data_IF_116915764514
#
_entry.id   IF_116915764514
#
_cell.length_a   1.000
_cell.length_b   1.000
_cell.length_c   1.000
_cell.angle_alpha   90.00
_cell.angle_beta   90.00
_cell.angle_gamma   90.00
#
_symmetry.space_group_name_H-M   'P 1'
#
loop_
_entity.id
_entity.type
_entity.pdbx_description
1 polymer ?
#
# COMPACT_ATOMS: atom_id res chain seq x y z
N UNK A 1 5.56 -28.33 15.70
CA UNK A 1 4.39 -27.09 14.54
C UNK A 1 3.21 -27.85 13.85
N UNK A 2 1.94 -26.67 13.00
CA UNK A 2 1.00 -27.39 12.53
C UNK A 2 1.16 -27.61 11.08
N UNK A 3 2.00 -26.86 10.72
CA UNK A 3 2.14 -27.04 9.34
C UNK A 3 4.04 -26.99 8.49
N UNK A 4 4.27 -27.77 7.75
CA UNK A 4 5.72 -27.62 7.30
C UNK A 4 5.75 -27.02 6.00
N UNK A 5 4.54 -26.64 4.90
CA UNK A 5 4.30 -25.92 4.25
C UNK A 5 2.59 -25.00 3.77
N UNK A 6 2.78 -23.18 3.72
CA UNK A 6 2.02 -22.84 3.93
C UNK A 6 1.53 -22.26 2.57
N UNK A 7 0.23 -22.12 1.52
CA UNK A 7 0.23 -21.66 0.46
C UNK A 7 -0.79 -20.22 1.38
N UNK A 8 -0.08 -19.12 0.81
CA UNK A 8 -0.52 -18.07 1.26
C UNK A 8 -0.61 -17.08 -0.38
N UNK A 9 -2.34 -16.99 -0.59
CA UNK A 9 -2.84 -16.55 -1.64
C UNK A 9 -3.50 -14.81 -1.58
N UNK A 10 -2.91 -14.17 -2.07
CA UNK A 10 -2.94 -12.66 -2.58
C UNK A 10 -2.37 -11.71 -3.85
N UNK A 11 -3.88 -12.28 -5.10
CA UNK A 11 -3.21 -12.03 -6.76
C UNK A 11 -3.14 -10.27 -6.51
N UNK A 12 -3.96 -9.46 -6.01
CA UNK A 12 -4.01 -7.99 -6.42
C UNK A 12 -4.88 -7.42 -5.21
N UNK A 13 -5.54 -6.25 -5.31
CA UNK A 13 -4.58 -5.19 -5.92
C UNK A 13 -3.05 -4.86 -5.05
N UNK A 14 -2.42 -3.75 -5.88
CA UNK A 14 -0.42 -3.60 -5.76
C UNK A 14 -1.12 -3.52 -3.81
N UNK A 15 -1.63 -2.18 -3.06
CA UNK A 15 -1.85 -1.93 -1.99
C UNK A 15 -2.44 -2.90 -1.15
N UNK A 16 -3.22 -3.66 -1.89
CA UNK A 16 -3.78 -5.08 -0.56
C UNK A 16 -2.65 -6.31 -0.74
N UNK A 17 -1.77 -6.13 -1.72
CA UNK A 17 -0.62 -7.02 -1.55
C UNK A 17 0.47 -6.73 -0.75
N UNK A 18 1.00 -4.87 -0.91
CA UNK A 18 1.49 -4.47 0.15
C UNK A 18 1.60 -4.88 1.62
N UNK A 19 -0.03 -4.60 2.08
CA UNK A 19 -0.40 -4.45 3.11
C UNK A 19 -0.18 -5.85 3.73
N UNK A 20 -0.13 -7.23 3.04
CA UNK A 20 -0.01 -8.72 3.46
C UNK A 20 1.86 -8.65 3.80
N UNK A 21 3.02 -7.80 3.69
CA UNK A 21 4.13 -7.86 3.38
C UNK A 21 4.43 -7.97 5.22
N UNK A 22 3.99 -6.75 5.96
CA UNK A 22 4.19 -6.70 7.34
C UNK A 22 3.49 -7.97 8.30
N UNK A 23 2.56 -8.59 7.73
CA UNK A 23 2.19 -9.74 8.80
C UNK A 23 2.56 -11.42 8.05
N UNK A 24 2.97 -11.11 6.76
CA UNK A 24 3.73 -12.64 6.05
C UNK A 24 5.11 -12.28 6.57
N UNK A 25 6.36 -11.00 6.37
CA UNK A 25 7.38 -11.29 7.12
C UNK A 25 7.27 -11.75 8.68
N UNK A 26 6.03 -10.68 9.31
CA UNK A 26 6.42 -11.09 10.59
C UNK A 26 6.13 -12.85 11.16
N UNK A 27 5.45 -13.38 10.36
CA UNK A 27 5.06 -14.80 10.76
C UNK A 27 6.17 -15.54 10.02
N UNK A 28 6.74 -15.05 8.98
CA UNK A 28 7.68 -15.96 8.54
C UNK A 28 9.38 -16.13 9.74
N UNK A 29 8.90 -14.84 10.16
CA UNK A 29 10.34 -14.81 11.40
C UNK A 29 10.23 -15.94 12.77
N UNK A 30 8.40 -15.96 12.98
CA UNK A 30 8.52 -16.30 13.71
C UNK A 30 8.53 -17.97 13.73
N UNK A 31 8.04 -18.45 12.65
CA UNK A 31 7.74 -20.05 12.17
C UNK A 31 9.09 -19.82 11.22
N UNK A 32 10.26 -20.07 12.09
CA UNK A 32 11.50 -20.19 10.49
C UNK A 32 11.87 -21.36 9.88
N UNK A 33 11.16 -22.96 10.40
CA UNK A 33 11.07 -24.09 9.87
C UNK A 33 9.52 -24.42 9.32
N UNK A 34 8.50 -23.32 9.09
CA UNK A 34 7.65 -23.60 8.13
C UNK A 34 7.94 -22.39 6.90
N UNK A 35 7.89 -23.54 5.53
CA UNK A 35 8.12 -23.18 4.03
C UNK A 35 6.81 -22.19 4.22
N UNK A 36 6.99 -20.95 3.41
CA UNK A 36 5.59 -19.55 3.24
C UNK A 36 5.79 -19.82 1.49
N UNK A 37 4.53 -20.18 1.05
CA UNK A 37 4.49 -19.76 -0.43
C UNK A 37 3.81 -19.06 -0.84
N UNK A 38 3.63 -17.45 -1.48
CA UNK A 38 3.12 -16.91 -1.24
C UNK A 38 2.84 -16.61 -3.24
N UNK A 39 1.62 -17.12 -3.03
CA UNK A 39 0.90 -16.78 -4.68
C UNK A 39 0.46 -15.48 -4.70
N UNK A 40 0.91 -14.88 -6.32
CA UNK A 40 0.88 -13.40 -6.70
C UNK A 40 0.52 -13.02 -8.61
N UNK A 41 0.33 -11.86 -8.55
CA UNK A 41 0.73 -12.15 -10.00
C UNK A 41 2.06 -11.67 -10.03
N UNK A 42 3.23 -12.18 -11.57
CA UNK A 42 4.45 -11.94 -11.52
C UNK A 42 5.08 -10.57 -11.31
N UNK A 43 4.41 -9.17 -11.61
CA UNK A 43 4.68 -7.85 -11.48
C UNK A 43 4.62 -7.53 -10.25
N UNK A 44 3.60 -8.20 -8.94
CA UNK A 44 3.46 -8.03 -7.97
C UNK A 44 5.20 -8.66 -6.88
N UNK A 45 5.50 -9.75 -7.82
CA UNK A 45 6.75 -10.24 -7.00
C UNK A 45 7.59 -10.00 -6.69
N UNK A 46 8.00 -8.82 -7.31
CA UNK A 46 9.38 -7.69 -7.42
C UNK A 46 9.00 -7.14 -6.27
N UNK A 47 7.72 -6.95 -5.34
CA UNK A 47 7.75 -6.00 -4.33
C UNK A 47 8.26 -6.43 -3.35
N UNK A 48 8.44 -7.81 -2.93
CA UNK A 48 9.02 -8.77 -1.81
C UNK A 48 10.43 -8.39 -1.82
N UNK A 49 11.01 -7.38 -1.34
CA UNK A 49 12.28 -7.47 -1.21
C UNK A 49 13.02 -7.50 0.44
N UNK A 50 14.13 -7.86 0.26
CA UNK A 50 14.85 -8.72 1.43
C UNK A 50 13.95 -9.39 2.25
N UNK A 51 13.20 -10.50 1.47
CA UNK A 51 12.43 -11.59 2.14
C UNK A 51 13.00 -12.72 2.88
N UNK A 52 12.35 -13.12 3.96
CA UNK A 52 13.22 -13.87 4.76
C UNK A 52 13.00 -15.50 3.89
N UNK A 53 14.05 -15.99 4.55
CA UNK A 53 14.65 -17.23 3.83
C UNK A 53 13.60 -17.88 3.56
N UNK A 54 12.86 -18.35 4.39
CA UNK A 54 11.58 -19.21 4.00
C UNK A 54 10.27 -19.08 3.67
N UNK A 55 10.57 -17.36 2.79
CA UNK A 55 9.53 -17.12 1.77
C UNK A 55 9.53 -17.24 0.48
N UNK A 56 9.04 -18.30 -0.31
CA UNK A 56 9.08 -18.38 -1.70
C UNK A 56 7.67 -17.37 -2.47
N UNK A 57 7.79 -17.36 -3.58
CA UNK A 57 7.24 -16.69 -4.19
C UNK A 57 6.79 -17.43 -5.49
N UNK A 58 5.41 -17.73 -5.89
CA UNK A 58 4.45 -18.56 -6.59
C UNK A 58 3.78 -17.58 -7.84
N UNK A 59 4.32 -17.18 -8.94
CA UNK A 59 3.89 -16.18 -10.04
C UNK A 59 2.67 -16.84 -10.53
N UNK A 60 1.49 -16.23 -10.56
CA UNK A 60 0.31 -16.57 -11.06
C UNK A 60 0.00 -16.21 -12.41
N UNK A 61 -0.14 -16.35 -13.22
CA UNK A 61 -0.27 -16.06 -14.61
C UNK A 61 -1.58 -16.05 -15.26
N UNK A 62 -2.27 -15.08 -14.15
CA UNK A 62 -4.16 -15.25 -14.27
C UNK A 62 -4.67 -14.89 -15.44
N UNK A 63 -3.95 -14.23 -16.47
CA UNK A 63 -4.44 -13.80 -17.86
C UNK A 63 -3.51 -14.52 -19.07
N UNK A 64 -2.81 -15.57 -18.41
CA UNK A 64 -2.28 -16.32 -19.74
C UNK A 64 -2.95 -18.11 -19.09
N UNK A 65 -1.72 -18.57 -18.87
CA UNK A 65 -1.50 -20.26 -18.45
C UNK A 65 -2.60 -20.55 -17.19
N UNK A 66 -2.96 -19.91 -16.56
CA UNK A 66 -3.68 -20.12 -15.14
C UNK A 66 -5.19 -19.52 -15.51
N UNK A 67 -5.38 -19.02 -16.86
CA UNK A 67 -6.42 -18.08 -16.97
C UNK A 67 -7.79 -19.07 -17.15
N UNK A 68 -9.07 -18.52 -16.84
CA UNK A 68 -10.40 -19.79 -16.74
C UNK A 68 -10.61 -20.85 -15.77
N UNK A 69 -11.50 -21.38 -15.84
CA UNK A 69 -11.57 -22.85 -15.11
C UNK A 69 -10.55 -23.81 -14.88
N UNK A 70 -9.90 -24.06 -16.95
CA UNK A 70 -8.99 -25.08 -16.88
C UNK A 70 -7.63 -24.59 -16.52
N UNK A 71 -7.38 -23.45 -16.66
CA UNK A 71 -6.18 -22.34 -15.67
C UNK A 71 -6.32 -22.83 -14.55
N UNK A 72 -7.17 -22.40 -13.96
CA UNK A 72 -7.29 -22.90 -12.50
C UNK A 72 -6.72 -23.83 -11.54
N UNK A 73 -7.31 -24.68 -12.38
CA UNK A 73 -6.65 -26.46 -12.34
C UNK A 73 -5.20 -26.96 -12.59
N UNK A 74 -5.23 -26.18 -13.99
CA UNK A 74 -3.51 -26.26 -13.95
C UNK A 74 -2.53 -25.29 -12.78
N UNK A 75 -3.17 -24.38 -12.53
CA UNK A 75 -2.50 -23.42 -10.85
C UNK A 75 -2.94 -24.38 -10.02
N UNK A 76 -3.84 -25.14 -9.62
CA UNK A 76 -4.07 -25.88 -8.47
C UNK A 76 -2.93 -27.51 -8.69
N UNK A 77 -2.70 -28.12 -9.82
CA UNK A 77 -1.73 -29.31 -9.85
C UNK A 77 -0.69 -28.36 -9.76
N UNK A 78 -0.09 -27.34 -9.89
CA UNK A 78 1.33 -27.38 -10.31
C UNK A 78 1.76 -26.38 -8.69
N UNK A 79 0.55 -26.10 -7.99
CA UNK A 79 0.74 -25.68 -6.28
C UNK A 79 0.80 -26.95 -5.76
N UNK A 80 -0.07 -27.99 -6.37
CA UNK A 80 -0.10 -29.49 -5.29
C UNK A 80 1.63 -29.96 -5.37
N UNK A 81 1.82 -30.05 -6.24
CA UNK A 81 3.60 -30.37 -6.65
C UNK A 81 4.45 -30.02 -5.53
N UNK A 82 4.01 -28.63 -4.94
CA UNK A 82 5.13 -28.15 -4.05
C UNK A 82 4.41 -28.97 -2.72
N UNK A 83 3.62 -29.79 -2.34
CA UNK A 83 3.39 -30.51 -1.37
C UNK A 83 2.79 -29.10 -0.07
N UNK A 84 1.74 -28.50 -0.52
CA UNK A 84 1.23 -27.67 0.51
C UNK A 84 0.01 -28.05 1.77
N UNK A 85 0.73 -28.16 2.94
CA UNK A 85 0.01 -28.53 4.02
C UNK A 85 -1.33 -28.04 4.26
N UNK A 86 -1.70 -27.00 4.35
CA UNK A 86 -2.39 -25.32 4.73
C UNK A 86 -2.25 -24.56 3.24
N UNK A 87 -3.97 -23.61 3.33
CA UNK A 87 -3.54 -22.62 2.20
C UNK A 87 -4.32 -21.54 3.86
N UNK A 88 -3.74 -20.48 3.33
CA UNK A 88 -4.03 -19.04 4.01
C UNK A 88 -4.49 -18.33 2.48
N UNK A 89 -5.93 -17.97 2.47
CA UNK A 89 -6.75 -17.51 1.37
C UNK A 89 -6.97 -15.89 2.17
N UNK A 90 -6.18 -15.04 1.81
CA UNK A 90 -5.97 -13.37 2.47
C UNK A 90 -6.52 -12.70 1.06
N UNK A 91 -7.29 -13.61 -0.02
CA UNK A 91 -7.81 -12.65 -1.28
C UNK A 91 -9.64 -12.75 -1.19
N UNK A 92 -9.88 -13.86 -0.83
CA UNK A 92 -11.10 -14.29 -0.76
C UNK A 92 -12.05 -13.69 -2.29
N UNK A 93 -11.51 -13.87 -3.47
CA UNK A 93 -12.62 -13.75 -4.80
C UNK A 93 -12.97 -14.80 -5.51
N UNK A 94 -13.75 -14.80 -6.22
CA UNK A 94 -14.46 -16.27 -7.11
C UNK A 94 -12.75 -17.10 -7.61
N UNK A 95 -12.29 -16.38 -7.67
CA UNK A 95 -10.64 -17.80 -8.76
C UNK A 95 -10.31 -18.19 -7.55
N UNK A 96 -10.08 -17.23 -6.02
CA UNK A 96 -9.58 -17.99 -4.74
C UNK A 96 -9.89 -19.22 -4.30
N UNK A 97 -11.66 -18.79 -4.39
CA UNK A 97 -12.72 -19.95 -3.93
C UNK A 97 -12.81 -21.00 -4.18
N UNK A 98 -12.55 -21.21 -6.13
CA UNK A 98 -12.06 -22.20 -6.88
C UNK A 98 -11.39 -23.03 -6.22
N UNK A 99 -9.79 -22.40 -6.11
CA UNK A 99 -8.72 -23.21 -5.77
C UNK A 99 -8.50 -23.73 -4.42
N UNK A 100 -9.06 -23.06 -3.28
CA UNK A 100 -9.60 -23.51 -1.84
C UNK A 100 -10.63 -24.45 -1.96
N UNK A 101 -11.10 -24.80 -3.11
CA UNK A 101 -12.10 -26.00 -2.91
C UNK A 101 -11.43 -27.01 -3.45
N UNK A 102 -10.66 -26.85 -4.56
CA UNK A 102 -9.52 -27.77 -4.84
C UNK A 102 -8.94 -28.63 -4.08
N UNK A 103 -8.24 -27.45 -3.06
CA UNK A 103 -7.59 -27.95 -1.75
C UNK A 103 -8.15 -28.93 -0.82
N UNK A 104 -9.72 -28.14 -0.68
CA UNK A 104 -10.23 -28.92 0.58
C UNK A 104 -10.70 -30.30 -0.08
N UNK A 105 -11.07 -30.53 -1.30
CA UNK A 105 -11.30 -31.85 -1.76
C UNK A 105 -10.59 -32.67 -1.42
N UNK A 106 -8.50 -31.87 -1.42
CA UNK A 106 -7.81 -33.07 -1.05
C UNK A 106 -7.26 -33.28 -0.07
N UNK A 107 -8.30 -32.50 0.99
CA UNK A 107 -7.93 -32.85 2.40
C UNK A 107 -7.06 -31.78 3.06
N UNK A 108 -6.55 -30.77 2.35
CA UNK A 108 -5.69 -29.76 3.20
C UNK A 108 -6.71 -28.70 3.61
N UNK A 109 -6.34 -28.29 4.86
CA UNK A 109 -6.77 -26.86 5.69
C UNK A 109 -6.66 -26.24 4.94
N UNK A 110 -8.53 -24.79 4.57
CA UNK A 110 -7.93 -23.55 4.28
C UNK A 110 -8.90 -22.66 4.84
N UNK A 111 -8.25 -21.84 5.68
CA UNK A 111 -8.35 -20.53 5.66
C UNK A 111 -8.11 -19.07 5.25
N UNK A 112 -9.91 -18.75 5.48
CA UNK A 112 -10.17 -17.55 4.38
C UNK A 112 -9.72 -16.27 4.94
N UNK A 113 -9.90 -15.36 4.59
CA UNK A 113 -10.03 -13.94 5.69
C UNK A 113 -11.75 -13.64 4.96
N UNK A 114 -12.06 -12.82 6.30
CA UNK A 114 -13.22 -12.40 6.74
C UNK A 114 -13.21 -10.54 6.13
N UNK A 115 -13.58 -10.18 4.77
CA UNK A 115 -13.19 -8.63 4.35
C UNK A 115 -14.21 -7.69 5.05
N UNK A 116 -14.60 -8.22 6.09
CA UNK A 116 -15.80 -7.06 7.08
C UNK A 116 -16.93 -6.50 5.87
N UNK A 117 -17.18 -7.35 5.02
CA UNK A 117 -18.24 -6.63 4.01
C UNK A 117 -19.69 -6.01 4.70
N UNK A 118 -19.97 -6.68 5.78
CA UNK A 118 -21.04 -6.04 6.46
C UNK A 118 -21.29 -4.62 7.19
N UNK A 119 -19.76 -4.78 7.69
CA UNK A 119 -19.47 -3.48 8.53
C UNK A 119 -18.76 -2.47 7.64
N UNK A 120 -18.30 -2.28 6.51
CA UNK A 120 -18.18 -1.51 5.52
C UNK A 120 -19.03 -1.27 4.82
N UNK A 121 -20.25 -2.10 4.75
CA UNK A 121 -21.34 -1.69 4.19
C UNK A 121 -22.63 -1.03 5.00
N UNK A 122 -22.30 -1.21 6.48
CA UNK A 122 -23.07 -0.23 7.46
C UNK A 122 -22.62 1.11 7.34
N UNK A 123 -20.77 1.03 7.69
CA UNK A 123 -19.98 3.05 7.24
C UNK A 123 -20.31 3.37 6.25
N UNK A 124 -20.73 2.96 5.14
CA UNK A 124 -20.92 3.28 3.62
C UNK A 124 -22.16 3.76 3.11
N UNK A 125 -22.84 3.24 4.26
CA UNK A 125 -25.01 3.74 4.17
C UNK A 125 -25.04 5.25 4.13
N UNK A 126 -26.33 5.27 3.26
CA UNK A 126 -26.64 6.80 3.55
C UNK A 126 -27.15 7.25 5.03
N UNK A 127 -27.93 6.22 5.46
CA UNK A 127 -28.38 6.14 7.21
C UNK A 127 -27.26 5.14 8.13
N UNK A 128 -26.40 5.64 8.08
CA UNK A 128 -25.12 5.22 8.86
C UNK A 128 -25.23 5.52 10.29
N UNK A 129 -25.02 4.13 11.00
CA UNK A 129 -24.53 4.74 12.35
C UNK A 129 -23.48 5.92 12.83
N UNK A 130 -23.66 6.25 13.38
CA UNK A 130 -21.94 7.03 14.20
C UNK A 130 -20.77 6.17 13.39
N UNK A 131 -19.78 6.62 13.53
CA UNK A 131 -18.90 6.76 12.71
C UNK A 131 -18.31 5.15 13.52
N UNK A 132 -17.72 4.19 13.40
CA UNK A 132 -16.50 3.33 14.13
C UNK A 132 -15.41 2.55 13.58
N UNK A 133 -14.76 2.41 14.56
CA UNK A 133 -13.23 1.81 13.69
C UNK A 133 -13.40 0.27 12.98
N UNK A 134 -13.79 0.05 11.92
CA UNK A 134 -14.11 -1.62 11.58
C UNK A 134 -12.05 -2.08 11.86
N UNK A 135 -11.91 -3.53 11.88
CA UNK A 135 -10.75 -3.85 12.37
C UNK A 135 -10.40 -3.51 10.55
N UNK A 136 -8.54 -3.25 11.14
CA UNK A 136 -7.47 -2.90 9.80
C UNK A 136 -7.22 -4.70 9.22
N UNK A 137 -7.00 -4.39 8.16
CA UNK A 137 -6.62 -5.13 6.81
C UNK A 137 -5.27 -5.89 7.34
N UNK A 138 -4.81 -5.51 8.16
CA UNK A 138 -3.53 -6.56 8.98
C UNK A 138 -4.16 -7.39 9.51
N UNK A 139 -4.66 -6.93 10.95
CA UNK A 139 -5.76 -8.10 11.83
C UNK A 139 -6.25 -8.74 11.30
N UNK A 140 -7.24 -8.17 9.91
CA UNK A 140 -7.85 -9.56 9.20
C UNK A 140 -7.13 -10.79 8.71
N UNK A 141 -5.44 -10.11 7.47
CA UNK A 141 -4.99 -11.14 7.41
C UNK A 141 -4.30 -11.78 8.69
N UNK A 142 -3.94 -11.57 9.53
CA UNK A 142 -3.49 -12.30 11.02
C UNK A 142 -4.27 -13.24 11.31
N UNK A 143 -5.85 -12.85 11.66
CA UNK A 143 -7.09 -13.63 11.87
C UNK A 143 -7.07 -15.01 11.02
N UNK A 144 -6.59 -15.15 9.44
CA UNK A 144 -6.53 -16.10 8.84
C UNK A 144 -5.78 -16.98 9.33
N UNK A 145 -4.16 -16.78 9.55
CA UNK A 145 -3.21 -17.43 10.03
C UNK A 145 -3.77 -17.89 11.67
N UNK A 146 -4.46 -17.27 12.41
CA UNK A 146 -5.02 -17.54 13.64
C UNK A 146 -6.14 -18.99 13.52
N UNK A 147 -6.54 -18.80 12.79
CA UNK A 147 -7.64 -20.03 12.25
C UNK A 147 -6.82 -21.15 11.82
N UNK A 148 -5.29 -21.18 10.94
CA UNK A 148 -5.04 -22.47 10.95
C UNK A 148 -4.13 -22.66 12.10
N UNK A 149 -4.09 -22.05 13.55
CA UNK A 149 -3.60 -22.14 14.66
C UNK A 149 -1.80 -21.99 14.95
N UNK A 150 -1.77 -20.64 13.99
CA UNK A 150 -0.57 -19.92 13.62
C UNK A 150 -0.82 -18.58 14.52
N UNK A 151 -0.25 -18.66 15.86
CA UNK A 151 -0.24 -17.28 16.35
C UNK A 151 0.90 -16.64 16.37
N UNK A 152 1.08 -15.51 16.02
CA UNK A 152 2.17 -14.68 16.22
C UNK A 152 2.15 -12.96 16.33
N UNK A 153 3.43 -12.06 16.74
CA UNK A 153 3.29 -11.05 17.07
C UNK A 153 4.09 -10.15 15.93
N UNK A 154 3.48 -9.15 15.51
CA UNK A 154 4.40 -8.33 14.55
C UNK A 154 5.32 -7.86 14.63
N UNK A 155 6.35 -8.39 14.15
CA UNK A 155 8.04 -7.96 14.20
C UNK A 155 8.74 -6.80 13.03
N UNK A 156 7.92 -6.67 11.70
CA UNK A 156 7.86 -5.80 10.67
C UNK A 156 8.09 -4.12 10.84
N UNK A 157 9.59 -4.12 11.03
CA UNK A 157 9.39 -2.80 10.51
C UNK A 157 9.71 -1.68 9.43
N UNK A 158 10.55 -2.23 8.71
CA UNK A 158 10.38 -2.36 7.01
C UNK A 158 10.79 -2.84 6.26
N UNK A 159 10.77 -2.96 4.89
CA UNK A 159 11.40 -3.73 4.00
C UNK A 159 12.85 -3.59 3.96
N UNK A 160 13.33 -2.50 4.35
CA UNK A 160 15.37 -2.53 4.12
C UNK A 160 15.54 -2.61 5.43
N UNK A 161 16.08 -3.70 6.36
CA UNK A 161 16.51 -4.16 7.42
C UNK A 161 17.46 -3.24 7.76
N UNK A 162 18.32 -2.81 6.83
CA UNK A 162 19.08 -1.44 7.15
C UNK A 162 18.52 -0.02 7.42
N UNK A 163 17.53 0.05 7.27
CA UNK A 163 16.44 1.13 7.30
C UNK A 163 16.19 1.63 6.15
N UNK A 164 16.85 1.77 5.19
CA UNK A 164 17.10 2.33 3.99
C UNK A 164 17.52 1.12 2.93
N UNK A 165 17.25 1.86 1.61
CA UNK A 165 17.42 0.73 0.55
C UNK A 165 19.01 1.43 0.02
N UNK A 166 19.80 0.89 -0.75
CA UNK A 166 21.22 1.07 -1.34
C UNK A 166 21.12 2.19 -2.05
N UNK A 167 21.30 3.75 -1.53
CA UNK A 167 21.04 5.04 -2.44
C UNK A 167 21.85 5.43 -3.92
N UNK A 168 23.10 3.92 -3.78
CA UNK A 168 23.46 3.70 -5.11
C UNK A 168 22.83 3.89 -6.69
N UNK A 169 21.12 3.70 -6.21
CA UNK A 169 20.59 3.12 -7.47
C UNK A 169 20.11 4.22 -7.82
N UNK A 170 20.26 5.41 -6.77
CA UNK A 170 19.73 6.63 -7.54
C UNK A 170 20.68 7.56 -8.46
N UNK A 171 21.50 7.22 -8.60
CA UNK A 171 22.80 8.49 -9.19
C UNK A 171 22.34 8.57 -10.70
N UNK A 172 21.15 7.27 -11.42
CA UNK A 172 21.25 8.14 -12.94
C UNK A 172 19.67 8.82 -12.63
N UNK A 173 19.21 9.43 -11.08
CA UNK A 173 17.64 10.40 -10.88
C UNK A 173 18.33 11.45 -10.29
N UNK A 174 19.14 11.32 -9.27
CA UNK A 174 19.19 12.28 -8.93
C UNK A 174 20.95 12.03 -7.71
N UNK A 175 21.37 13.44 -7.64
CA UNK A 175 23.00 13.31 -6.88
C UNK A 175 22.44 12.54 -5.78
N UNK A 176 23.45 12.29 -4.81
CA UNK A 176 23.33 12.00 -3.14
C UNK A 176 22.56 12.96 -2.35
N UNK A 177 21.82 12.76 -1.60
CA UNK A 177 21.16 13.54 -0.58
C UNK A 177 22.00 14.25 -0.28
N UNK A 178 22.02 15.74 0.26
CA UNK A 178 23.17 16.16 0.99
C UNK A 178 22.26 16.02 2.54
N UNK A 179 23.25 16.71 3.41
CA UNK A 179 23.40 16.51 4.65
C UNK A 179 22.24 17.79 4.98
N UNK A 180 21.32 17.74 6.10
CA UNK A 180 19.86 18.81 5.48
C UNK A 180 19.09 19.16 4.47
N UNK A 181 19.22 18.61 3.45
CA UNK A 181 18.64 18.46 2.64
C UNK A 181 16.86 17.61 2.89
N UNK A 182 15.99 18.36 2.15
CA UNK A 182 14.53 17.37 2.74
C UNK A 182 14.02 16.90 1.38
N UNK A 183 13.78 15.73 0.99
CA UNK A 183 13.45 14.75 0.24
C UNK A 183 12.07 15.13 0.29
N UNK A 184 10.81 15.15 -0.51
CA UNK A 184 9.39 15.16 -0.57
C UNK A 184 8.97 13.84 -1.79
N UNK A 185 8.20 12.94 -1.22
CA UNK A 185 7.26 12.12 -2.28
C UNK A 185 5.95 12.97 -2.33
N UNK A 186 5.03 12.93 -3.94
CA UNK A 186 4.31 13.59 -3.47
C UNK A 186 3.60 12.16 -5.11
N UNK A 187 2.71 11.59 -4.64
CA UNK A 187 1.69 10.36 -5.35
C UNK A 187 0.21 11.48 -5.41
N UNK A 188 0.02 12.39 -6.25
CA UNK A 188 -1.22 13.30 -6.08
C UNK A 188 -2.44 12.35 -6.83
N UNK A 189 -2.31 11.02 -7.66
CA UNK A 189 -3.54 10.23 -8.03
C UNK A 189 -3.87 8.99 -7.07
N UNK A 190 -4.79 8.91 -7.11
CA UNK A 190 -5.36 6.85 -7.13
C UNK A 190 -6.36 6.72 -8.32
N UNK A 191 -6.69 5.45 -8.14
CA UNK A 191 -7.61 4.81 -9.45
C UNK A 191 -9.11 5.10 -9.61
N UNK A 192 -9.42 6.29 -8.54
CA UNK A 192 -10.73 6.36 -8.66
C UNK A 192 -11.70 7.60 -8.10
N UNK A 193 -11.94 8.75 -8.96
CA UNK A 193 -12.33 10.10 -8.64
C UNK A 193 -12.19 10.59 -7.21
N UNK A 194 -13.44 9.40 -6.39
CA UNK A 194 -13.62 10.30 -5.18
C UNK A 194 -12.16 10.07 -4.17
N UNK A 195 -11.17 9.42 -4.38
CA UNK A 195 -9.79 9.52 -3.74
C UNK A 195 -8.80 10.73 -4.12
N UNK A 196 -8.88 11.18 -5.45
CA UNK A 196 -8.19 11.98 -6.24
C UNK A 196 -8.38 14.48 -5.29
N UNK A 197 -7.12 13.83 -4.76
CA UNK A 197 -7.53 15.84 -4.72
C UNK A 197 -7.47 16.28 -5.73
N UNK A 198 -8.33 17.43 -5.83
CA UNK A 198 -7.76 18.67 -6.87
C UNK A 198 -6.90 18.59 -7.35
N UNK A 199 -6.19 18.75 -8.81
CA UNK A 199 -4.81 18.48 -9.33
C UNK A 199 -4.26 19.73 -9.17
N UNK A 200 -5.00 21.07 -9.38
CA UNK A 200 -4.57 22.44 -9.61
C UNK A 200 -4.34 22.90 -8.11
N UNK A 201 -4.96 22.14 -7.24
CA UNK A 201 -4.40 22.63 -5.73
C UNK A 201 -3.83 21.96 -5.45
N UNK A 202 -3.31 20.40 -5.53
CA UNK A 202 -2.39 19.70 -5.25
C UNK A 202 -1.02 20.38 -5.68
N UNK A 203 -0.89 20.88 -6.83
CA UNK A 203 -0.13 22.13 -7.99
C UNK A 203 0.40 22.81 -7.23
N UNK A 204 -0.58 23.83 -6.28
CA UNK A 204 -0.23 24.91 -5.53
C UNK A 204 0.59 24.33 -4.09
N UNK A 205 0.43 23.26 -3.67
CA UNK A 205 0.81 22.53 -2.41
C UNK A 205 2.41 22.08 -3.18
N UNK A 206 3.14 21.20 -4.36
CA UNK A 206 4.03 21.54 -4.69
C UNK A 206 4.98 22.34 -4.82
N UNK A 207 4.17 23.12 -5.73
CA UNK A 207 4.98 24.73 -6.27
C UNK A 207 5.64 25.19 -4.84
N UNK A 208 4.80 25.44 -3.58
CA UNK A 208 4.99 25.76 -2.35
C UNK A 208 6.31 25.54 -1.96
N UNK A 209 7.19 24.40 -2.15
CA UNK A 209 8.42 23.67 -1.93
C UNK A 209 8.92 23.60 -3.31
N UNK A 210 8.54 23.52 -4.08
CA UNK A 210 9.47 23.77 -5.41
C UNK A 210 10.80 24.81 -5.45
N UNK A 211 11.74 25.09 -5.26
CA UNK A 211 12.80 26.15 -5.70
C UNK A 211 13.18 26.57 -4.14
N UNK A 212 12.17 25.95 -2.85
CA UNK A 212 12.87 25.96 -2.02
C UNK A 212 14.40 25.74 -1.69
N UNK A 213 15.12 26.34 -0.89
CA UNK A 213 16.52 25.76 -0.57
C UNK A 213 16.53 24.59 -0.41
N UNK A 214 17.36 23.53 -0.39
CA UNK A 214 17.79 22.35 0.37
C UNK A 214 16.45 21.51 0.29
N UNK A 215 15.38 21.60 -0.23
CA UNK A 215 14.39 20.78 -0.76
C UNK A 215 14.04 20.27 -2.18
N UNK A 216 14.21 19.23 -2.50
CA UNK A 216 13.93 18.41 -3.16
C UNK A 216 12.09 17.25 -3.60
N UNK A 217 11.82 17.38 -4.60
CA UNK A 217 10.30 16.85 -4.69
C UNK A 217 10.53 15.75 -5.50
N UNK A 218 9.75 14.55 -5.25
CA UNK A 218 10.32 13.76 -6.15
C UNK A 218 7.99 13.01 -6.65
N UNK A 219 7.85 13.09 -7.39
CA UNK A 219 6.63 12.90 -8.35
C UNK A 219 6.24 11.72 -8.77
N UNK A 220 5.04 10.87 -7.91
CA UNK A 220 5.21 9.13 -8.21
C UNK A 220 3.96 9.37 -8.89
N UNK A 221 3.55 8.63 -10.20
CA UNK A 221 2.39 8.66 -10.75
C UNK A 221 2.37 7.47 -12.16
N UNK A 222 1.33 7.05 -12.36
CA UNK A 222 1.30 5.53 -13.08
C UNK A 222 0.62 6.03 -14.83
N UNK A 223 0.52 5.43 -15.54
CA UNK A 223 -0.28 6.05 -16.46
C UNK A 223 -0.21 7.43 -17.25
N UNK A 224 -0.47 7.14 -18.73
CA UNK A 224 -0.07 8.65 -19.57
C UNK A 224 -0.42 9.86 -19.37
N UNK A 225 -2.33 9.80 -18.81
CA UNK A 225 -2.37 10.81 -18.22
C UNK A 225 -1.97 11.37 -17.31
N UNK A 226 -1.34 10.62 -16.28
CA UNK A 226 -0.85 10.82 -14.91
C UNK A 226 0.87 11.73 -15.30
N UNK A 227 1.29 10.83 -15.92
CA UNK A 227 2.53 10.87 -16.52
C UNK A 227 2.37 12.34 -17.09
N UNK A 228 1.31 13.04 -17.96
CA UNK A 228 1.65 14.13 -18.98
C UNK A 228 1.69 15.26 -18.03
N UNK A 229 0.76 15.16 -16.59
CA UNK A 229 0.53 16.61 -15.94
C UNK A 229 1.85 16.38 -15.05
N UNK A 230 2.45 14.81 -14.09
CA UNK A 230 3.81 15.37 -13.26
C UNK A 230 5.03 15.72 -14.42
N UNK A 231 4.63 15.36 -15.39
CA UNK A 231 6.13 16.09 -16.52
C UNK A 231 6.24 17.30 -16.76
N UNK A 232 4.64 17.94 -16.85
CA UNK A 232 4.38 19.65 -16.93
C UNK A 232 4.91 20.14 -15.68
N UNK A 233 5.00 19.66 -14.61
CA UNK A 233 5.69 20.22 -12.96
C UNK A 233 6.76 19.96 -13.22
N UNK A 234 6.94 18.89 -13.90
CA UNK A 234 9.07 18.41 -13.43
C UNK A 234 9.67 19.72 -14.68
N UNK A 235 8.64 20.47 -15.53
CA UNK A 235 9.40 21.39 -15.95
C UNK A 235 9.03 22.81 -16.29
N UNK A 236 8.03 22.91 -15.61
CA UNK A 236 7.62 24.54 -14.58
C UNK A 236 8.46 24.94 -13.67
N UNK A 237 8.97 23.70 -12.80
CA UNK A 237 8.68 24.17 -11.37
C UNK A 237 10.58 23.35 -11.17
N UNK A 238 11.49 24.09 -10.40
CA UNK A 238 13.05 23.91 -10.13
C UNK A 238 12.69 22.67 -8.89
N UNK A 239 13.63 21.92 -8.91
CA UNK A 239 13.93 21.05 -8.07
C UNK A 239 12.87 19.73 -7.97
N UNK A 240 11.96 19.63 -9.15
CA UNK A 240 11.41 18.56 -9.18
C UNK A 240 11.16 17.80 -10.00
N UNK A 241 11.51 16.56 -9.72
CA UNK A 241 11.85 15.19 -10.46
C UNK A 241 10.79 14.68 -10.37
N UNK A 242 9.89 14.32 -11.82
CA UNK A 242 9.40 13.31 -12.26
C UNK A 242 9.82 11.99 -12.44
N UNK A 243 9.66 10.82 -11.88
CA UNK A 243 9.50 9.47 -11.97
C UNK A 243 8.10 9.27 -12.43
N UNK A 244 7.12 9.21 -13.07
CA UNK A 244 5.46 9.01 -13.48
C UNK A 244 6.08 8.52 -15.41
N UNK A 245 5.61 7.06 -15.37
CA UNK A 245 6.07 6.89 -16.53
C UNK A 245 7.03 6.02 -17.19
N UNK A 246 8.18 6.54 -15.71
CA UNK A 246 9.33 5.44 -16.11
C UNK A 246 9.48 4.00 -15.35
N UNK A 247 10.15 3.09 -15.65
CA UNK A 247 10.28 2.01 -15.43
C UNK A 247 10.95 1.23 -14.34
N UNK A 248 11.16 1.87 -13.57
CA UNK A 248 12.04 1.75 -12.66
C UNK A 248 12.49 0.36 -12.12
N UNK A 249 11.16 0.17 -11.18
CA UNK A 249 10.38 -1.01 -11.05
C UNK A 249 10.58 -0.97 -9.19
N UNK A 250 10.34 -1.85 -8.64
CA UNK A 250 10.04 -1.60 -7.21
C UNK A 250 10.79 -1.48 -6.43
N UNK A 251 12.21 -1.49 -6.24
CA UNK A 251 13.55 -2.46 -5.73
C UNK A 251 13.98 0.09 -5.83
N UNK A 252 13.92 0.18 -6.90
CA UNK A 252 14.43 1.49 -6.68
C UNK A 252 13.74 2.34 -6.46
N UNK A 253 12.30 2.53 -6.83
CA UNK A 253 10.90 2.84 -6.42
C UNK A 253 11.11 3.21 -5.16
N UNK A 254 10.83 1.62 -4.15
CA UNK A 254 11.43 2.02 -2.26
C UNK A 254 12.73 2.17 -1.85
N UNK A 255 13.66 1.99 -2.87
CA UNK A 255 15.22 2.79 -2.09
C UNK A 255 14.83 4.16 -2.11
N UNK A 256 14.16 4.73 -3.22
CA UNK A 256 13.90 6.33 -2.78
C UNK A 256 12.92 6.96 -2.14
N UNK A 257 11.71 6.07 -1.89
CA UNK A 257 11.00 6.36 -0.62
C UNK A 257 11.30 6.31 0.78
N UNK A 258 12.24 5.49 0.73
CA UNK A 258 13.21 4.99 1.57
C UNK A 258 13.51 6.12 2.44
N UNK A 259 14.67 6.91 1.23
CA UNK A 259 15.30 7.90 1.49
C UNK A 259 14.41 9.39 1.45
N UNK A 260 12.95 9.37 1.70
CA UNK A 260 12.02 10.52 1.56
C UNK A 260 12.22 11.03 3.35
N UNK A 261 11.80 12.02 3.45
CA UNK A 261 11.55 12.66 4.99
C UNK A 261 10.02 12.75 4.64
N UNK A 262 9.04 12.76 3.59
CA UNK A 262 8.03 13.01 4.12
C UNK A 262 7.12 12.21 2.65
N UNK A 263 6.08 11.57 2.46
CA UNK A 263 5.68 11.37 1.37
C UNK A 263 4.14 11.79 1.73
N UNK A 264 3.73 12.40 0.66
CA UNK A 264 2.18 12.81 0.03
C UNK A 264 1.56 11.80 -0.33
N UNK A 265 0.47 11.37 -0.21
CA UNK A 265 -0.48 10.31 -0.67
C UNK A 265 -1.72 10.58 -0.63
N UNK A 266 -2.82 10.35 -1.83
CA UNK A 266 -3.95 9.50 -1.97
C UNK A 266 -3.85 8.50 -0.54
N UNK A 267 -4.85 7.85 -0.35
CA UNK A 267 -5.72 6.75 -0.35
C UNK A 267 -5.49 5.91 -1.37
N UNK A 268 -4.09 5.09 -1.68
CA UNK A 268 -3.56 4.81 -2.69
C UNK A 268 -2.38 3.99 -2.41
N UNK A 269 -2.10 2.93 -3.37
CA UNK A 269 -0.47 2.08 -3.45
C UNK A 269 0.30 3.06 -2.49
N UNK A 270 0.73 3.92 -3.44
CA UNK A 270 1.81 4.80 -2.89
C UNK A 270 2.08 5.14 -1.06
N UNK A 271 0.90 4.95 -0.58
CA UNK A 271 1.01 5.05 0.56
C UNK A 271 1.02 3.99 1.69
N UNK A 272 0.61 2.42 1.00
CA UNK A 272 1.32 1.51 1.63
C UNK A 272 2.35 1.29 1.00
N UNK A 273 3.25 1.86 0.19
CA UNK A 273 4.47 1.56 -0.23
C UNK A 273 5.02 2.38 0.55
N UNK A 274 4.99 3.71 1.10
CA UNK A 274 5.55 4.63 1.79
C UNK A 274 5.63 3.89 3.30
N UNK A 275 4.79 3.41 3.61
CA UNK A 275 4.38 2.48 5.18
C UNK A 275 5.57 1.51 4.75
N UNK A 276 5.41 0.47 3.83
CA UNK A 276 6.71 -0.48 4.18
C UNK A 276 8.14 0.19 4.39
N UNK A 277 8.44 0.73 3.77
CA UNK A 277 9.94 1.53 4.23
C UNK A 277 10.19 2.35 5.48
N UNK A 278 9.00 2.62 6.21
CA UNK A 278 9.23 3.64 7.33
C UNK A 278 9.31 5.25 6.86
N UNK A 279 9.12 5.32 5.80
CA UNK A 279 8.41 6.91 5.18
C UNK A 279 7.45 7.30 5.69
N UNK A 280 7.08 8.50 6.71
CA UNK A 280 6.03 9.47 7.39
C UNK A 280 5.53 9.89 5.92
N UNK A 281 3.61 8.97 6.39
CA UNK A 281 2.82 9.50 5.36
C UNK A 281 2.28 10.57 5.59
N UNK A 282 1.94 11.44 4.92
CA UNK A 282 0.58 12.33 4.73
C UNK A 282 -0.35 12.30 3.65
N UNK A 283 -1.71 11.34 4.43
CA UNK A 283 -2.26 11.02 3.27
C UNK A 283 -3.86 11.75 3.33
N UNK A 284 -4.33 12.06 1.90
CA UNK A 284 -5.66 12.69 1.95
C UNK A 284 -6.50 11.93 1.63
N UNK A 285 -7.32 12.12 2.11
CA UNK A 285 -8.61 11.69 2.01
C UNK A 285 -10.14 11.64 2.16
N UNK A 286 -10.66 11.50 0.80
CA UNK A 286 -11.87 12.03 0.06
C UNK A 286 -13.57 11.14 0.46
N UNK A 287 -13.78 9.85 -0.48
CA UNK A 287 -14.99 9.36 -0.31
C UNK A 287 -14.66 8.45 0.30
N UNK A 288 -13.47 7.91 0.91
CA UNK A 288 -13.39 6.95 1.88
C UNK A 288 -13.06 7.59 2.98
N UNK A 289 -12.59 6.61 4.07
CA UNK A 289 -12.34 7.29 5.53
C UNK A 289 -11.15 5.93 5.95
N UNK A 290 -10.68 6.40 7.08
CA UNK A 290 -9.33 5.90 7.83
C UNK A 290 -10.47 4.48 8.81
N UNK A 291 -11.42 4.76 9.04
CA UNK A 291 -11.86 4.04 9.64
C UNK A 291 -12.53 2.29 9.06
N UNK A 292 -12.21 2.89 7.65
CA UNK A 292 -12.66 1.43 6.84
C UNK A 292 -11.39 0.39 6.78
N UNK A 293 -10.46 0.56 7.83
CA UNK A 293 -9.76 -0.23 7.98
C UNK A 293 -7.78 -0.42 7.10
N UNK A 294 -7.98 0.18 6.09
CA UNK A 294 -7.12 0.63 5.32
C UNK A 294 -5.91 1.56 5.29
N UNK A 295 -5.65 1.68 6.56
CA UNK A 295 -4.82 2.84 6.38
C UNK A 295 -2.87 2.01 6.61
N UNK A 296 -2.07 2.59 6.49
CA UNK A 296 -0.66 2.55 6.23
C UNK A 296 0.03 1.99 7.39
N UNK A 297 0.44 0.87 7.35
CA UNK A 297 1.38 0.08 8.15
C UNK A 297 1.69 1.14 9.21
N UNK A 298 2.11 1.28 10.52
CA UNK A 298 2.47 1.53 11.09
C UNK A 298 2.52 3.65 10.81
N UNK A 299 1.78 3.68 10.76
CA UNK A 299 1.46 5.29 10.45
C UNK A 299 0.26 6.05 11.21
N UNK A 300 1.11 7.18 11.59
CA UNK A 300 0.10 7.89 12.93
C UNK A 300 -1.37 8.23 11.86
N UNK A 301 -2.50 8.23 12.41
CA UNK A 301 -3.56 9.22 12.41
C UNK A 301 -3.20 10.65 12.04
N UNK A 302 -2.43 11.15 12.99
CA UNK A 302 -2.60 12.53 12.80
C UNK A 302 -2.22 13.23 11.64
N UNK A 303 -1.32 12.21 10.88
CA UNK A 303 -1.03 12.89 9.67
C UNK A 303 -2.23 12.44 7.92
N UNK A 304 -3.29 12.00 8.52
CA UNK A 304 -4.36 12.38 7.98
C UNK A 304 -5.27 13.65 7.37
N UNK A 305 -5.43 13.99 6.22
CA UNK A 305 -5.84 15.28 5.93
C UNK A 305 -7.47 14.46 5.73
N UNK A 306 -8.01 14.96 6.18
CA UNK A 306 -9.95 14.67 5.67
C UNK A 306 -10.71 15.80 6.58
N UNK A 307 -11.69 16.04 5.33
CA UNK A 307 -12.96 16.82 6.42
C UNK A 307 -14.06 15.83 6.73
N UNK A 308 -14.01 16.40 8.28
CA UNK A 308 -15.35 16.40 8.19
C UNK A 308 -16.76 16.50 8.09
N UNK A 309 -17.43 15.19 7.42
CA UNK A 309 -18.73 15.58 6.60
C UNK A 309 -19.39 14.68 6.63
N UNK A 310 -20.83 14.67 7.16
CA UNK A 310 -21.83 13.01 7.81
C UNK A 310 -21.95 12.39 6.32
N UNK A 311 -22.07 12.42 4.98
CA UNK A 311 -21.49 11.73 4.05
C UNK A 311 -20.68 10.99 3.96
N UNK A 312 -19.53 11.10 4.56
CA UNK A 312 -17.92 10.28 4.51
C UNK A 312 -18.23 9.18 6.01
N UNK A 313 -17.76 7.85 5.32
CA UNK A 313 -17.72 7.51 4.04
C UNK A 313 -18.45 7.28 3.29
N UNK A 314 -18.41 7.63 2.08
CA UNK A 314 -19.47 7.19 0.82
C UNK A 314 -19.35 5.77 -0.08
N UNK A 315 -18.09 5.36 0.26
CA UNK A 315 -17.56 4.51 -0.67
C UNK A 315 -16.25 3.63 -0.03
N UNK A 316 -16.29 2.35 -0.02
CA UNK A 316 -14.66 1.68 0.56
C UNK A 316 -13.79 1.62 0.05
N UNK A 317 -14.29 2.01 -1.73
CA UNK A 317 -13.06 1.84 -2.62
C UNK A 317 -12.95 3.28 -3.25
N UNK A 318 -13.57 4.21 -3.23
CA UNK A 318 -13.72 5.29 -3.70
C UNK A 318 -14.34 5.74 -5.29
N UNK A 319 -14.76 4.15 -5.40
CA UNK A 319 -15.63 3.76 -6.66
C UNK A 319 -16.70 4.19 -7.08
N UNK A 320 -17.45 4.67 -6.31
CA UNK A 320 -19.21 5.34 -6.41
C UNK A 320 -18.90 6.73 -6.95
N UNK A 321 -19.82 7.01 -8.01
CA UNK A 321 -19.78 8.51 -7.82
C UNK A 321 -20.16 9.22 -6.83
N UNK A 322 -19.75 10.65 -6.53
CA UNK A 322 -20.52 11.54 -5.67
C UNK A 322 -22.22 11.69 -5.69
N UNK A 323 -22.51 11.28 -4.69
CA UNK A 323 -23.90 11.55 -4.75
C UNK A 323 -24.34 13.27 -4.35
N UNK A 324 -23.33 13.84 -3.76
CA UNK A 324 -23.54 15.49 -3.50
C UNK A 324 -23.42 16.21 -5.06
N UNK A 325 -22.40 15.64 -5.61
CA UNK A 325 -21.96 15.97 -7.39
C UNK A 325 -20.47 16.80 -6.45
N UNK A 326 -20.38 17.46 -6.07
CA UNK A 326 -19.50 18.51 -5.54
C UNK A 326 -18.09 17.94 -4.93
N UNK A 327 -18.37 16.62 -4.22
CA UNK A 327 -16.88 15.94 -3.75
C UNK A 327 -16.29 17.12 -3.03
N UNK A 328 -17.00 17.75 -2.16
CA UNK A 328 -16.85 18.46 -1.09
C UNK A 328 -15.94 18.00 0.16
N UNK A 329 -15.61 16.46 -0.05
CA UNK A 329 -14.90 15.92 1.14
C UNK A 329 -13.35 16.01 0.61
N UNK A 330 -12.99 16.76 -0.87
CA UNK A 330 -11.61 16.88 -1.55
C UNK A 330 -11.81 18.40 -1.69
N UNK A 331 -12.78 18.88 -2.01
CA UNK A 331 -12.82 20.14 -2.76
C UNK A 331 -13.02 21.11 -1.28
N UNK A 332 -13.20 21.34 -0.37
CA UNK A 332 -13.00 21.68 1.22
C UNK A 332 -11.44 21.72 1.71
N UNK A 333 -10.57 21.05 1.15
CA UNK A 333 -9.37 20.71 1.82
C UNK A 333 -8.71 21.78 0.97
N UNK A 334 -8.00 23.32 1.99
CA UNK A 334 -7.35 23.85 1.79
C UNK A 334 -5.81 24.07 1.50
N UNK A 335 -5.09 23.79 0.07
CA UNK A 335 -3.60 23.79 -0.23
C UNK A 335 -2.82 24.07 1.18
N UNK A 336 -3.24 25.26 1.77
CA UNK A 336 -2.18 25.23 2.93
C UNK A 336 -2.39 24.48 4.43
N UNK A 337 -3.77 23.64 4.61
CA UNK A 337 -3.91 22.64 5.45
C UNK A 337 -2.83 21.58 5.11
N UNK A 338 -2.54 20.89 4.05
CA UNK A 338 -1.73 20.15 3.70
C UNK A 338 0.18 20.81 4.04
N UNK A 339 0.37 22.09 3.31
CA UNK A 339 1.47 22.56 3.54
C UNK A 339 2.05 22.77 5.10
N UNK A 340 0.83 23.01 6.23
CA UNK A 340 1.36 23.20 7.66
C UNK A 340 1.89 21.64 7.81
N UNK A 341 0.93 20.94 7.55
CA UNK A 341 1.12 19.57 8.04
C UNK A 341 2.50 18.90 7.62
N UNK A 342 2.98 19.49 6.74
CA UNK A 342 4.41 19.02 5.86
C UNK A 342 5.13 19.79 6.55
N UNK A 343 5.12 20.91 6.93
CA UNK A 343 6.19 21.51 7.44
C UNK A 343 6.19 20.89 9.06
N UNK A 344 5.00 20.75 9.78
CA UNK A 344 4.79 20.69 11.22
C UNK A 344 5.76 18.96 11.39
N UNK A 345 5.58 18.06 10.20
CA UNK A 345 6.04 16.87 10.29
C UNK A 345 7.92 17.02 10.16
N UNK A 346 8.09 17.86 9.39
CA UNK A 346 9.59 18.07 8.76
C UNK A 346 10.36 18.27 10.18
N UNK A 347 9.80 19.93 10.43
CA UNK A 347 10.04 20.53 12.12
C UNK A 347 10.32 19.58 13.11
N UNK A 348 9.22 18.51 13.29
CA UNK A 348 9.45 17.95 14.44
C UNK A 348 10.55 16.62 14.03
N UNK A 349 10.82 15.90 12.96
CA UNK A 349 11.78 15.44 13.11
C UNK A 349 13.46 16.09 13.14
N UNK A 350 13.38 17.64 12.71
CA UNK A 350 14.54 18.24 12.58
C UNK A 350 14.86 18.05 14.18
N UNK A 351 14.10 18.52 14.60
CA UNK A 351 14.07 18.60 16.15
C UNK A 351 14.69 17.80 17.07
N UNK A 352 14.49 16.66 16.80
CA UNK A 352 14.31 15.01 17.39
C UNK A 352 16.13 14.60 16.63
N UNK A 353 16.36 15.11 15.44
CA UNK A 353 18.10 14.81 15.11
C UNK A 353 18.72 15.48 15.83
N UNK A 354 18.32 16.93 16.31
CA UNK A 354 19.57 17.85 17.04
C UNK A 354 19.16 17.61 18.52
N UNK A 355 18.32 16.40 19.38
CA UNK A 355 18.38 15.79 20.86
C UNK A 355 18.94 14.82 20.77
N UNK A 356 19.10 14.20 19.95
CA UNK A 356 20.11 12.82 19.70
C UNK A 356 21.92 13.24 19.32
#
# INVERSE_FOLDING_TARGET
MPFNKVLIIRLSALGDVAMTIPVVYSLCRQYPATTFILLTRPALTRLFIERPANLQLFAAEVKGRHAGLRGLYTLYKDLRRLSVDAVADLHDVLRTKVLDLFFKMSGVPVARINKGRAEKKKLTSRRKPALFQSESSFDRYSDVFRKLGMEFSYTFHSLFSGGTGDAALLYNITPPKNEGEIWMGVAPFAKHKGKIYPIDKMEKVVAHFAGKEGYKVFLFGGGKGEQDILDQWGRKYPGIISLAGKRYGFELELTLISLLDVMISMDSANMHLASLVATPVISVWGATHVCCGFYGWNQSLNNCIQTDLSCRPCSVFGNKPCWRKDYACMESILPDEIINKIELLINKKRNRATQE
#
